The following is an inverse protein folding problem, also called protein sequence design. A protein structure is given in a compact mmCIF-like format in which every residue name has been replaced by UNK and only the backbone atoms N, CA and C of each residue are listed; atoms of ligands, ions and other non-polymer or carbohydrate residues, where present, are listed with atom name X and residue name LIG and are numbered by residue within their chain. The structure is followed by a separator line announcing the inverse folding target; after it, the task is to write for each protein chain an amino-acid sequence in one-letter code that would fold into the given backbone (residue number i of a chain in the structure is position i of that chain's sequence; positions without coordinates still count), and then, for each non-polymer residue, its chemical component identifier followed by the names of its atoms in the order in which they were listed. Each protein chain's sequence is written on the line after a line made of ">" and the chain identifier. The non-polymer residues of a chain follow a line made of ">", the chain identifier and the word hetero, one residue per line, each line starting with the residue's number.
data_IF_639815820697
#
_entry.id   IF_639815820697
#
_cell.length_a   1.000
_cell.length_b   1.000
_cell.length_c   1.000
_cell.angle_alpha   90.00
_cell.angle_beta   90.00
_cell.angle_gamma   90.00
#
_symmetry.space_group_name_H-M   'P 1'
#
loop_
_entity.id
_entity.type
_entity.pdbx_description
1 polymer ?
#
# COMPACT_ATOMS: atom_id res chain seq x y z
N UNK A 1 26.57 -5.41 0.36
CA UNK A 1 25.93 -4.36 0.06
C UNK A 1 24.31 -4.62 0.48
N UNK A 2 23.29 -3.95 0.78
CA UNK A 2 22.42 -4.38 1.77
C UNK A 2 21.34 -3.52 0.23
N UNK A 3 20.30 -4.67 0.26
CA UNK A 3 19.04 -3.80 -0.97
C UNK A 3 18.42 -3.03 0.17
N UNK A 4 17.92 -1.99 -0.55
CA UNK A 4 16.96 -1.13 0.43
C UNK A 4 15.33 -1.22 -0.56
N UNK A 5 14.55 -1.41 0.19
CA UNK A 5 13.01 -1.01 -0.43
C UNK A 5 12.40 0.06 -0.10
N UNK A 6 11.61 0.68 -0.87
CA UNK A 6 10.75 1.61 -0.16
C UNK A 6 9.75 1.47 -0.29
N UNK A 7 8.44 1.29 0.78
CA UNK A 7 6.97 1.40 0.64
C UNK A 7 6.27 2.70 1.05
N UNK A 8 5.65 2.70 0.36
CA UNK A 8 4.55 4.34 0.87
C UNK A 8 3.30 3.82 1.67
N UNK A 9 2.92 3.72 2.34
CA UNK A 9 1.85 3.76 3.36
C UNK A 9 0.88 4.74 2.88
N UNK A 10 -0.41 4.71 2.44
CA UNK A 10 -1.38 5.58 2.62
C UNK A 10 -2.62 5.21 3.44
N UNK A 11 -2.77 6.17 4.25
CA UNK A 11 -4.00 5.89 5.53
C UNK A 11 -4.32 7.23 6.34
N UNK A 12 -5.43 7.64 6.33
CA UNK A 12 -5.80 8.65 6.43
C UNK A 12 -6.04 8.37 8.48
N UNK A 13 -6.38 7.28 8.84
CA UNK A 13 -6.42 7.15 10.28
C UNK A 13 -4.68 7.31 10.78
N UNK A 14 -4.75 8.25 11.76
CA UNK A 14 -3.21 8.09 12.65
C UNK A 14 -3.03 6.82 12.80
N UNK A 15 -3.77 5.97 13.92
CA UNK A 15 -3.72 4.78 14.77
C UNK A 15 -3.66 3.62 13.62
N UNK A 16 -4.38 3.50 12.29
CA UNK A 16 -4.31 2.37 11.31
C UNK A 16 -2.69 2.69 10.75
N UNK A 17 -2.55 3.92 10.62
CA UNK A 17 -1.18 4.13 9.54
C UNK A 17 -0.19 3.35 10.67
N UNK A 18 0.13 3.97 12.11
CA UNK A 18 0.79 4.00 12.95
C UNK A 18 1.32 1.97 13.43
N UNK A 19 0.37 1.09 12.97
CA UNK A 19 -0.50 0.12 13.02
C UNK A 19 0.47 -1.14 11.41
N UNK A 20 0.21 -0.20 10.60
CA UNK A 20 0.81 -0.46 9.77
C UNK A 20 2.01 -0.43 9.40
N UNK A 21 2.95 1.06 9.97
CA UNK A 21 4.57 1.06 9.98
C UNK A 21 4.82 0.30 11.28
N UNK A 22 4.35 0.11 11.71
CA UNK A 22 5.40 -0.82 13.56
C UNK A 22 5.59 -2.40 12.43
N UNK A 23 4.50 -2.86 12.10
CA UNK A 23 4.57 -4.10 11.12
C UNK A 23 5.33 -3.95 9.82
N UNK A 24 5.00 -3.30 9.69
CA UNK A 24 6.54 -2.91 8.18
C UNK A 24 7.75 -2.77 8.84
N UNK A 25 8.03 -2.28 10.14
CA UNK A 25 9.22 -1.93 10.93
C UNK A 25 10.27 -3.26 10.78
N UNK A 26 9.64 -4.63 10.68
CA UNK A 26 10.18 -5.63 10.90
C UNK A 26 10.78 -5.95 9.79
N UNK A 27 10.30 -5.59 8.93
CA UNK A 27 11.36 -5.79 6.96
C UNK A 27 12.27 -5.06 7.32
N UNK A 28 13.30 -6.27 6.91
CA UNK A 28 14.60 -5.39 7.24
C UNK A 28 15.38 -4.68 5.48
N UNK A 29 15.27 -3.88 5.75
CA UNK A 29 15.85 -2.74 4.85
C UNK A 29 14.66 -1.97 3.99
N UNK A 30 13.51 -2.30 4.73
CA UNK A 30 12.42 -1.51 4.07
C UNK A 30 12.68 0.19 5.20
N UNK A 31 12.29 1.10 3.82
CA UNK A 31 11.99 2.17 4.31
C UNK A 31 10.57 2.70 3.74
N UNK A 32 9.93 3.09 5.03
CA UNK A 32 8.26 3.69 4.65
C UNK A 32 8.21 4.86 4.76
N UNK A 33 7.51 5.44 3.90
CA UNK A 33 7.01 6.86 3.80
C UNK A 33 5.54 6.71 4.17
N UNK A 34 5.22 8.02 4.65
CA UNK A 34 3.88 7.92 5.40
C UNK A 34 2.94 9.20 4.39
N UNK A 35 1.99 9.04 4.08
CA UNK A 35 1.25 9.46 3.34
C UNK A 35 -0.49 9.80 4.28
N UNK A 36 -1.32 10.57 4.42
CA UNK A 36 -1.93 10.98 5.57
C UNK A 36 -3.29 10.90 4.70
N UNK A 37 -3.36 10.51 3.33
CA UNK A 37 -4.64 10.36 2.45
C UNK A 37 -3.94 10.35 1.02
N UNK A 38 -4.83 10.24 0.09
CA UNK A 38 -5.12 9.99 -0.99
C UNK A 38 -4.54 10.95 -1.75
N UNK A 39 -4.65 11.89 -1.31
CA UNK A 39 -4.09 13.40 -2.24
C UNK A 39 -2.41 13.69 -1.73
N UNK A 40 -2.28 13.34 -0.25
CA UNK A 40 -1.17 13.68 -0.10
C UNK A 40 -0.04 12.30 -0.49
N UNK A 41 -0.68 11.23 -0.68
CA UNK A 41 -0.14 10.03 -1.53
C UNK A 41 0.03 10.11 -2.91
N UNK A 42 -0.35 10.90 -3.70
CA UNK A 42 -0.48 11.54 -5.21
C UNK A 42 0.56 12.15 -4.76
N UNK A 43 0.84 13.41 -4.13
CA UNK A 43 1.61 14.51 -4.10
C UNK A 43 3.71 13.49 -3.46
N UNK A 44 3.46 12.67 -3.08
CA UNK A 44 4.48 11.92 -2.53
C UNK A 44 4.90 10.91 -4.13
N UNK A 45 3.94 10.02 -4.64
CA UNK A 45 4.42 9.71 -5.43
C UNK A 45 4.73 10.33 -6.77
N UNK A 46 4.65 11.63 -7.29
CA UNK A 46 5.00 12.88 -7.71
C UNK A 46 6.76 12.93 -8.00
N UNK A 47 7.65 12.81 -8.82
CA UNK A 47 8.54 12.45 -8.88
C UNK A 47 9.67 11.57 -7.99
N UNK A 48 8.97 10.56 -7.18
CA UNK A 48 9.46 9.57 -6.23
C UNK A 48 9.21 8.01 -6.65
N UNK A 49 9.99 7.14 -6.75
CA UNK A 49 9.83 5.58 -7.10
C UNK A 49 10.09 4.85 -5.72
N UNK A 50 8.85 4.08 -5.63
CA UNK A 50 8.46 3.32 -4.69
C UNK A 50 8.47 1.73 -5.06
N UNK A 51 8.95 0.74 -4.03
CA UNK A 51 9.23 -0.75 -4.65
C UNK A 51 7.75 -1.56 -4.36
N UNK A 52 6.72 -0.79 -2.96
CA UNK A 52 5.49 -0.92 -2.97
C UNK A 52 4.41 0.30 -2.78
N UNK A 53 3.08 -0.21 -2.24
CA UNK A 53 2.43 0.95 -2.12
C UNK A 53 1.46 0.05 -1.24
N UNK A 54 1.27 0.55 -0.42
CA UNK A 54 -0.20 0.13 0.69
C UNK A 54 -0.95 1.13 0.89
N UNK A 55 -2.39 0.93 0.22
CA UNK A 55 -3.51 2.25 0.75
C UNK A 55 -4.71 1.47 0.80
N UNK A 56 -5.10 2.10 2.05
CA UNK A 56 -6.57 2.14 3.02
C UNK A 56 -7.73 2.36 1.47
N UNK A 57 -8.53 1.64 1.21
CA UNK A 57 -9.84 1.96 0.18
C UNK A 57 -10.15 3.33 0.89
N UNK A 58 -11.01 3.20 1.76
CA UNK A 58 -12.27 4.04 2.52
C UNK A 58 -11.20 5.52 2.94
N UNK A 59 -11.08 6.39 2.17
CA UNK A 59 -10.06 7.75 2.48
C UNK A 59 -11.28 8.58 1.94
N UNK A 60 -11.21 10.07 2.63
CA UNK A 60 -11.81 11.00 2.01
C UNK A 60 -11.59 11.58 0.85
N UNK A 61 -12.03 12.09 -0.28
CA UNK A 61 -12.00 12.69 -1.42
C UNK A 61 -11.16 12.17 -2.38
N UNK A 62 -9.96 11.41 -2.31
CA UNK A 62 -9.43 10.59 -3.31
C UNK A 62 -9.49 9.01 -2.36
N UNK A 63 -10.40 7.99 -2.90
CA UNK A 63 -10.32 6.96 -2.03
C UNK A 63 -9.26 5.76 -2.38
N UNK A 64 -8.68 4.84 -1.97
CA UNK A 64 -7.90 4.25 -2.47
C UNK A 64 -8.16 3.15 -3.81
N UNK A 65 -9.39 2.73 -4.35
CA UNK A 65 -9.36 2.66 -5.78
C UNK A 65 -9.31 3.53 -6.65
N UNK A 66 -9.56 4.94 -6.60
CA UNK A 66 -9.27 6.45 -7.38
C UNK A 66 -7.67 6.42 -7.70
N UNK A 67 -6.87 5.86 -6.41
CA UNK A 67 -5.75 6.26 -6.32
C UNK A 67 -4.67 4.94 -7.10
N UNK A 68 -5.46 3.83 -7.03
CA UNK A 68 -4.61 2.88 -7.91
C UNK A 68 -5.32 2.67 -9.22
N UNK A 69 -6.29 3.55 -9.86
CA UNK A 69 -6.40 3.86 -11.02
C UNK A 69 -4.97 4.81 -11.32
N UNK A 70 -5.04 6.20 -10.51
CA UNK A 70 -4.49 6.88 -10.85
C UNK A 70 -2.23 6.41 -11.34
N UNK A 71 -2.13 5.69 -10.01
CA UNK A 71 -1.11 4.57 -10.02
C UNK A 71 -0.52 4.11 -11.61
N UNK A 72 -1.92 3.36 -11.80
CA UNK A 72 -1.18 2.13 -13.39
C UNK A 72 -1.54 3.23 -14.66
N UNK A 73 -2.03 4.31 -14.11
CA UNK A 73 -1.57 5.26 -15.63
C UNK A 73 -0.84 6.05 -15.42
N UNK A 74 -0.14 5.97 -14.62
CA UNK A 74 1.70 6.58 -14.58
C UNK A 74 2.26 5.74 -15.10
N UNK A 75 2.72 6.52 -16.15
CA UNK A 75 4.38 5.37 -16.32
C UNK A 75 5.22 5.29 -15.72
N UNK A 76 5.70 5.62 -14.59
CA UNK A 76 6.61 6.30 -13.63
C UNK A 76 5.71 4.65 -12.91
N UNK A 77 4.93 4.43 -12.64
CA UNK A 77 4.35 4.10 -11.45
C UNK A 77 3.44 2.72 -11.76
N UNK A 78 2.98 2.57 -13.46
CA UNK A 78 2.15 1.41 -13.74
C UNK A 78 2.62 0.14 -13.54
N UNK A 79 4.04 -0.60 -12.87
CA UNK A 79 3.98 -1.74 -12.77
C UNK A 79 4.68 -1.68 -10.98
N UNK A 80 4.12 -0.79 -10.50
CA UNK A 80 4.53 -0.74 -8.74
C UNK A 80 3.75 -1.67 -8.24
N UNK A 81 4.09 -2.59 -7.33
CA UNK A 81 3.39 -3.65 -6.57
C UNK A 81 2.25 -2.52 -5.69
N UNK A 82 0.85 -2.76 -5.56
CA UNK A 82 0.10 -2.20 -4.89
C UNK A 82 -1.17 -3.55 -4.14
N UNK A 83 -0.88 -3.08 -2.56
CA UNK A 83 -1.54 -3.74 -1.47
C UNK A 83 -3.21 -2.66 -0.99
N UNK A 84 -4.19 -3.32 -1.39
CA UNK A 84 -5.03 -2.25 -0.63
C UNK A 84 -5.26 -2.95 0.64
N UNK A 85 -6.13 -1.99 1.62
CA UNK A 85 -6.56 -2.32 2.80
C UNK A 85 -7.97 -2.13 2.79
N UNK A 86 -8.62 -3.41 3.57
CA UNK A 86 -10.17 -3.25 2.86
C UNK A 86 -10.83 -3.56 4.15
N UNK A 87 -12.11 -3.33 4.35
CA UNK A 87 -12.96 -3.95 5.23
C UNK A 87 -13.56 -5.30 5.34
N UNK A 88 -13.47 -5.61 6.09
CA UNK A 88 -14.36 -7.21 6.43
C UNK A 88 -15.70 -7.24 6.19
N UNK A 89 -15.41 -7.78 4.98
CA UNK A 89 -17.05 -8.35 4.00
C UNK A 89 -17.11 -7.44 3.06
N UNK A 90 -16.06 -6.50 2.40
CA UNK A 90 -16.48 -5.75 0.88
C UNK A 90 -15.94 -6.03 0.22
N UNK A 91 -16.26 -7.33 -0.22
CA UNK A 91 -15.88 -8.56 -1.29
C UNK A 91 -16.09 -7.42 -2.83
N UNK A 92 -17.16 -6.62 -2.58
CA UNK A 92 -17.11 -5.80 -4.26
C UNK A 92 -15.71 -4.68 -4.24
N UNK A 93 -15.58 -4.13 -3.38
CA UNK A 93 -14.57 -3.04 -2.90
C UNK A 93 -13.25 -4.02 -3.27
N UNK A 94 -12.75 -5.19 -3.24
CA UNK A 94 -12.18 -6.08 -3.26
C UNK A 94 -11.69 -6.38 -4.90
N UNK A 95 -12.83 -6.99 -5.36
CA UNK A 95 -12.95 -7.17 -6.58
C UNK A 95 -12.51 -6.10 -7.21
N UNK A 96 -12.98 -4.55 -7.28
CA UNK A 96 -13.05 -3.75 -7.86
C UNK A 96 -11.17 -3.12 -7.83
N UNK A 97 -10.67 -3.25 -6.98
CA UNK A 97 -9.18 -3.12 -6.35
C UNK A 97 -8.69 -3.94 -7.31
N UNK A 98 -8.64 -5.25 -7.47
CA UNK A 98 -7.93 -6.10 -8.27
C UNK A 98 -8.33 -6.21 -10.00
N UNK A 99 -9.52 -5.60 -10.10
CA UNK A 99 -9.85 -5.61 -11.58
C UNK A 99 -9.40 -3.79 -12.05
N UNK A 100 -9.04 -3.23 -10.70
CA UNK A 100 -8.12 -1.84 -11.89
C UNK A 100 -6.83 -1.95 -11.46
N UNK A 101 -6.55 -3.17 -10.88
CA UNK A 101 -4.78 -3.44 -10.75
C UNK A 101 -4.02 -3.04 -9.83
N UNK A 102 -5.03 -3.94 -8.68
CA UNK A 102 -4.01 -4.12 -7.04
C UNK A 102 -3.53 -5.68 -7.37
N UNK A 103 -2.59 -5.55 -6.66
CA UNK A 103 -1.71 -7.10 -7.09
C UNK A 103 -2.26 -7.47 -5.81
N UNK A 104 -2.70 -7.63 -4.68
CA UNK A 104 -3.09 -7.93 -3.29
C UNK A 104 -4.48 -7.08 -2.28
N UNK A 105 -4.79 -7.59 -1.69
CA UNK A 105 -5.57 -7.22 -0.42
C UNK A 105 -5.17 -7.89 0.70
N UNK A 106 -5.50 -6.88 1.81
CA UNK A 106 -5.32 -7.21 3.17
C UNK A 106 -6.83 -6.90 3.90
N UNK A 107 -7.43 -7.80 4.95
CA UNK A 107 -8.40 -7.13 5.45
C UNK A 107 -8.55 -6.74 6.69
N UNK A 108 -8.83 -5.71 6.92
CA UNK A 108 -9.19 -5.07 8.78
C UNK A 108 -9.38 -6.07 9.32
N UNK A 109 -9.33 -6.87 10.63
CA UNK A 109 -8.33 -6.08 11.66
C UNK A 109 -6.79 -6.43 11.08
N UNK A 110 -6.41 -5.62 10.93
CA UNK A 110 -4.71 -5.22 10.65
C UNK A 110 -3.96 -6.36 11.16
N UNK A 111 -3.41 -7.70 11.35
CA UNK A 111 -2.42 -8.54 11.39
C UNK A 111 -1.02 -8.40 10.85
N UNK A 112 -0.30 -8.31 11.78
CA UNK A 112 0.97 -7.99 11.51
C UNK A 112 1.70 -9.31 10.61
N UNK A 113 1.58 -9.90 11.02
CA UNK A 113 2.27 -11.37 10.33
C UNK A 113 1.46 -11.44 8.81
N UNK A 114 0.31 -11.04 8.15
CA UNK A 114 0.00 -11.14 7.14
C UNK A 114 0.48 -10.42 6.56
N UNK A 115 0.89 -8.73 7.06
CA UNK A 115 1.04 -7.62 6.34
C UNK A 115 2.21 -7.85 5.94
N UNK A 116 3.50 -8.29 7.06
CA UNK A 116 4.81 -8.90 6.37
C UNK A 116 4.77 -9.84 5.63
N UNK A 117 4.43 -10.93 5.82
CA UNK A 117 4.28 -11.74 4.34
C UNK A 117 3.91 -11.49 3.38
N UNK A 118 3.11 -10.17 3.13
CA UNK A 118 2.07 -9.88 1.84
C UNK A 118 3.43 -9.15 1.32
N UNK A 119 3.89 -8.53 1.62
CA UNK A 119 4.97 -7.11 1.18
C UNK A 119 6.06 -8.39 0.87
N UNK A 120 6.28 -9.19 1.63
CA UNK A 120 7.58 -9.71 1.49
C UNK A 120 7.57 -10.47 0.29
N UNK A 121 6.37 -11.07 -0.14
CA UNK A 121 5.86 -12.16 -1.06
C UNK A 121 6.25 -11.07 -2.56
N UNK A 122 5.39 -9.90 -2.61
CA UNK A 122 5.32 -9.26 -3.86
C UNK A 122 7.06 -8.31 -3.61
N UNK A 123 7.77 -8.06 -2.72
CA UNK A 123 8.84 -7.28 -2.88
C UNK A 123 9.95 -8.98 -3.71
N UNK A 124 9.27 -10.16 -3.59
CA UNK A 124 10.07 -11.32 -3.37
C UNK A 124 11.42 -11.23 -2.27
N UNK A 125 11.23 -11.28 -1.53
CA UNK A 125 11.81 -10.79 -0.20
C UNK A 125 11.60 -12.72 0.01
N UNK A 126 12.97 -13.35 0.73
CA UNK A 126 12.61 -14.56 0.97
C UNK A 126 13.56 -14.68 2.47
N UNK A 127 12.86 -15.37 3.23
CA UNK A 127 13.27 -15.36 4.76
C UNK A 127 12.27 -14.50 5.76
#
# INVERSE_FOLDING_TARGET
>A
MSVEYTCLVVEDSPMMRQLLVFALSRVKNLRVTEADDGVDGLRKLAGNRYDIILTDINMPIMDGLKLVKRVRTDPMHKDTPIVVITTEGSEEDRQRAIALGANAYITKPIQAPQVIAKVKELLKISG
#
